data_IF_311063923373
#
_entry.id   IF_311063923373
#
_cell.length_a   1.000
_cell.length_b   1.000
_cell.length_c   1.000
_cell.angle_alpha   90.00
_cell.angle_beta   90.00
_cell.angle_gamma   90.00
#
_symmetry.space_group_name_H-M   'P 1'
#
loop_
_entity.id
_entity.type
_entity.pdbx_description
1 polymer ?
#
# COMPACT_ATOMS: atom_id res chain seq x y z
N UNK A 1 -22.85 1.05 -1.22
CA UNK A 1 -22.76 0.02 -2.03
C UNK A 1 -21.88 0.24 -2.93
N UNK A 2 -21.25 0.46 -4.29
CA UNK A 2 -20.48 0.09 -5.50
C UNK A 2 -18.92 0.80 -4.56
N UNK A 3 -18.92 1.55 -3.41
CA UNK A 3 -17.45 2.17 -2.90
C UNK A 3 -16.77 1.46 -1.94
N UNK A 4 -17.95 0.69 -1.36
CA UNK A 4 -17.80 0.11 -0.61
C UNK A 4 -16.90 -1.43 -0.82
N UNK A 5 -17.76 -1.47 -1.87
CA UNK A 5 -17.20 -2.89 -2.69
C UNK A 5 -16.07 -2.65 -3.44
N UNK A 6 -15.46 -1.69 -3.72
CA UNK A 6 -14.44 -1.16 -4.44
C UNK A 6 -13.22 -1.26 -3.17
N UNK A 7 -13.46 -0.79 -1.70
CA UNK A 7 -12.61 -0.38 -0.69
C UNK A 7 -12.60 -2.09 -0.18
N UNK A 8 -13.26 -2.40 -0.04
CA UNK A 8 -12.93 -4.21 0.33
C UNK A 8 -12.25 -5.13 -0.79
N UNK A 9 -11.91 -4.52 -1.73
CA UNK A 9 -11.58 -5.69 -3.17
C UNK A 9 -10.30 -4.71 -3.41
N UNK A 10 -9.75 -3.28 -2.75
CA UNK A 10 -8.41 -2.94 -2.54
C UNK A 10 -7.78 -3.62 -1.99
N UNK A 11 -8.44 -3.57 -0.43
CA UNK A 11 -8.02 -3.92 0.49
C UNK A 11 -7.73 -5.37 0.66
N UNK A 12 -8.06 -6.39 -0.11
CA UNK A 12 -7.66 -7.68 -0.36
C UNK A 12 -6.77 -7.97 -1.17
N UNK A 13 -6.86 -7.15 -2.30
CA UNK A 13 -5.20 -7.34 -3.36
C UNK A 13 -3.86 -6.75 -2.68
N UNK A 14 -4.71 -5.92 -2.02
CA UNK A 14 -3.14 -5.54 -0.97
C UNK A 14 -3.14 -6.78 0.03
N UNK A 15 -3.52 -6.57 0.77
CA UNK A 15 -3.16 -8.58 1.85
C UNK A 15 -2.24 -9.12 0.79
N UNK A 16 -2.96 -9.79 -0.08
CA UNK A 16 -2.52 -10.34 -0.91
C UNK A 16 -0.84 -10.23 -1.60
N UNK A 17 -1.20 -9.10 -1.88
CA UNK A 17 0.26 -8.41 -2.62
C UNK A 17 1.54 -8.21 -1.34
N UNK A 18 0.82 -7.79 -0.17
CA UNK A 18 2.03 -7.64 1.21
C UNK A 18 2.50 -9.05 1.56
N UNK A 19 1.41 -10.03 1.47
CA UNK A 19 2.17 -11.37 1.77
C UNK A 19 3.22 -12.09 0.65
N UNK A 20 2.44 -12.15 -0.61
CA UNK A 20 3.51 -12.35 -1.47
C UNK A 20 4.78 -11.66 -1.56
N UNK A 21 4.43 -10.12 -1.36
CA UNK A 21 5.86 -9.44 -1.12
C UNK A 21 7.18 -10.10 0.05
N UNK A 22 6.17 -10.14 1.07
CA UNK A 22 6.78 -10.52 2.72
C UNK A 22 7.81 -12.47 1.87
N UNK A 23 6.51 -13.39 1.66
CA UNK A 23 7.59 -14.44 0.68
C UNK A 23 8.02 -14.27 -0.05
N UNK A 24 8.16 -13.86 -1.62
CA UNK A 24 9.44 -13.59 -2.22
C UNK A 24 10.45 -12.88 -1.64
N UNK A 25 10.70 -11.68 -0.47
CA UNK A 25 11.75 -11.55 0.28
C UNK A 25 12.42 -12.27 1.31
N UNK A 26 11.59 -13.03 1.56
CA UNK A 26 12.19 -14.74 2.59
C UNK A 26 13.06 -15.54 1.58
N UNK A 27 11.93 -15.80 0.37
CA UNK A 27 12.82 -16.72 -0.28
C UNK A 27 13.96 -16.29 -1.20
N UNK A 28 14.24 -14.81 -1.44
CA UNK A 28 15.61 -14.00 -1.75
C UNK A 28 16.56 -14.33 -0.76
N UNK A 29 16.06 -14.36 0.73
CA UNK A 29 17.39 -14.59 1.85
C UNK A 29 17.51 -15.93 1.84
N UNK A 30 16.56 -17.05 1.67
CA UNK A 30 16.79 -18.44 1.44
C UNK A 30 17.69 -18.74 0.57
N UNK A 31 17.30 -17.95 -0.54
CA UNK A 31 18.52 -18.11 -2.07
C UNK A 31 19.71 -18.08 -1.77
N UNK A 32 19.95 -16.72 -1.14
CA UNK A 32 21.38 -16.27 -0.64
C UNK A 32 21.86 -17.06 0.54
N UNK A 33 21.26 -17.59 1.65
CA UNK A 33 21.82 -18.33 2.60
C UNK A 33 22.19 -20.05 1.84
N UNK A 34 21.18 -20.32 1.31
CA UNK A 34 21.46 -21.36 0.43
C UNK A 34 23.20 -21.95 -0.75
N UNK A 35 23.45 -19.98 -0.79
CA UNK A 35 24.23 -20.36 -2.18
C UNK A 35 25.72 -19.72 -1.36
N UNK A 36 26.08 -19.29 -0.49
CA UNK A 36 26.60 -19.01 0.38
C UNK A 36 27.98 -20.55 1.05
N UNK A 37 27.65 -21.22 1.03
CA UNK A 37 28.69 -22.46 1.09
C UNK A 37 29.45 -22.56 -0.63
N UNK A 38 28.81 -21.95 -0.99
CA UNK A 38 29.52 -22.17 -2.74
C UNK A 38 30.04 -20.84 -3.06
N UNK A 39 30.32 -19.85 -2.44
CA UNK A 39 31.31 -18.67 -1.93
C UNK A 39 32.75 -19.27 -2.07
N UNK A 40 32.76 -20.25 -1.49
CA UNK A 40 33.92 -20.55 -1.33
C UNK A 40 34.60 -21.78 -2.18
N UNK A 41 33.86 -22.42 -2.77
CA UNK A 41 33.72 -23.34 -4.11
C UNK A 41 34.14 -22.73 -5.35
N UNK A 42 34.15 -21.54 -5.65
CA UNK A 42 34.42 -20.35 -6.92
C UNK A 42 35.50 -19.64 -6.87
N UNK A 43 36.38 -19.78 -8.32
CA UNK A 43 37.48 -19.18 -7.95
C UNK A 43 37.59 -18.34 -9.21
N UNK A 44 38.21 -16.84 -8.97
CA UNK A 44 38.08 -16.21 -10.48
C UNK A 44 36.84 -15.83 -11.29
N UNK A 45 36.49 -15.94 -12.54
CA UNK A 45 35.53 -15.63 -12.92
C UNK A 45 34.52 -16.05 -12.14
N UNK A 46 34.08 -16.67 -11.72
CA UNK A 46 33.06 -18.06 -11.04
C UNK A 46 33.04 -17.16 -9.16
N UNK A 47 33.98 -16.69 -8.90
CA UNK A 47 33.53 -15.41 -7.76
C UNK A 47 32.91 -14.65 -7.89
N UNK A 48 33.21 -13.67 -9.13
CA UNK A 48 32.49 -12.39 -9.76
C UNK A 48 31.57 -12.61 -9.98
N UNK A 49 30.77 -13.48 -10.44
CA UNK A 49 29.53 -14.05 -11.05
C UNK A 49 29.04 -14.15 -9.82
N UNK A 50 29.49 -14.71 -8.29
CA UNK A 50 28.34 -15.27 -7.08
C UNK A 50 28.37 -14.07 -6.60
N UNK A 51 29.28 -12.81 -6.46
CA UNK A 51 29.13 -11.57 -6.04
C UNK A 51 27.99 -10.76 -6.16
N UNK A 52 28.38 -10.40 -7.59
CA UNK A 52 27.27 -9.90 -8.61
C UNK A 52 25.81 -10.54 -8.51
N UNK A 53 25.96 -11.86 -8.42
CA UNK A 53 24.89 -12.49 -8.23
C UNK A 53 24.37 -12.17 -6.64
N UNK A 54 25.04 -11.97 -5.74
CA UNK A 54 24.46 -11.54 -4.28
C UNK A 54 24.40 -10.16 -4.16
N UNK A 55 24.20 -9.20 -4.93
CA UNK A 55 24.58 -8.15 -4.82
C UNK A 55 23.58 -7.62 -5.58
N UNK A 56 22.98 -8.21 -6.86
CA UNK A 56 21.47 -7.94 -7.39
C UNK A 56 20.52 -8.62 -6.61
N UNK A 57 20.74 -9.49 -6.06
CA UNK A 57 19.80 -10.44 -4.83
C UNK A 57 19.37 -9.31 -3.62
N UNK A 58 20.47 -8.60 -3.53
CA UNK A 58 20.31 -7.46 -1.97
C UNK A 58 19.38 -6.71 -2.74
N UNK A 59 19.62 -6.00 -3.86
CA UNK A 59 18.82 -5.14 -4.60
C UNK A 59 18.02 -5.06 -4.64
N UNK A 60 17.76 -5.97 -5.26
CA UNK A 60 15.94 -6.32 -5.23
C UNK A 60 15.06 -6.41 -4.57
N UNK A 61 15.94 -7.16 -3.33
CA UNK A 61 15.09 -7.35 -1.88
C UNK A 61 15.09 -6.03 -1.15
N UNK A 62 15.64 -5.23 -1.93
CA UNK A 62 15.37 -3.59 -0.67
C UNK A 62 14.46 -2.66 -1.79
N UNK A 63 14.54 -2.93 -3.15
CA UNK A 63 13.55 -2.14 -3.94
C UNK A 63 12.33 -2.87 -3.55
N UNK A 64 12.35 -4.18 -3.60
CA UNK A 64 10.62 -4.82 -3.66
C UNK A 64 10.09 -4.35 -2.20
N UNK A 65 10.91 -3.99 -1.09
CA UNK A 65 10.68 -3.83 0.24
C UNK A 65 10.17 -1.83 0.12
N UNK A 66 11.50 -1.52 -0.57
CA UNK A 66 10.95 0.00 -0.80
C UNK A 66 9.34 0.58 -1.69
N UNK A 67 9.31 -0.78 -2.43
CA UNK A 67 7.72 -0.64 -3.11
C UNK A 67 6.51 -0.67 -2.19
N UNK A 68 6.90 -2.08 -1.84
CA UNK A 68 5.95 -2.21 -0.73
C UNK A 68 5.05 -1.30 0.10
N UNK A 69 6.63 -0.74 0.54
CA UNK A 69 6.24 0.46 1.93
C UNK A 69 5.71 1.97 1.01
N UNK A 70 6.05 2.26 -0.05
CA UNK A 70 5.58 2.85 -0.65
C UNK A 70 4.10 2.71 -1.09
N UNK A 71 3.58 1.78 -1.45
CA UNK A 71 2.32 0.90 -1.42
C UNK A 71 1.23 1.32 -0.35
N UNK A 72 1.72 0.75 0.72
CA UNK A 72 1.20 1.18 2.03
C UNK A 72 1.20 2.65 2.34
N UNK A 73 2.27 3.43 2.54
CA UNK A 73 2.01 5.23 2.44
C UNK A 73 0.99 5.58 1.09
N UNK A 74 0.98 5.19 0.14
CA UNK A 74 -0.22 5.30 -0.80
C UNK A 74 -1.39 5.39 -0.12
N UNK A 75 -1.72 3.72 0.37
CA UNK A 75 -2.98 3.51 1.18
C UNK A 75 -3.49 4.42 2.25
N UNK A 76 -2.34 4.17 3.30
CA UNK A 76 -2.66 5.57 4.07
C UNK A 76 -3.30 6.59 4.05
N UNK A 77 -2.71 7.10 2.77
CA UNK A 77 -2.85 8.44 2.08
C UNK A 77 -4.05 8.94 1.74
N UNK A 78 -4.79 7.77 0.80
CA UNK A 78 -6.03 7.40 0.13
C UNK A 78 -7.13 7.08 1.11
N UNK A 79 -6.82 6.15 2.38
CA UNK A 79 -7.67 6.30 3.74
C UNK A 79 -8.22 7.45 4.27
N UNK A 80 -6.97 8.07 4.44
CA UNK A 80 -7.38 9.48 5.10
C UNK A 80 -8.26 10.45 4.36
N UNK A 81 -7.86 10.73 3.11
CA UNK A 81 -8.33 11.37 1.95
C UNK A 81 -9.80 11.14 1.77
N UNK A 82 -10.28 9.96 1.71
CA UNK A 82 -11.58 9.23 1.96
C UNK A 82 -12.18 10.28 3.14
N UNK A 83 -11.77 9.32 3.85
CA UNK A 83 -12.27 9.64 5.84
C UNK A 83 -12.50 11.31 5.54
N UNK A 84 -11.66 11.69 5.15
CA UNK A 84 -11.28 13.26 5.60
C UNK A 84 -12.52 13.73 4.29
N UNK A 85 -12.90 13.46 3.36
CA UNK A 85 -13.46 14.12 2.16
C UNK A 85 -14.79 13.99 2.24
N UNK A 86 -15.38 12.64 3.35
CA UNK A 86 -16.72 12.03 3.50
C UNK A 86 -17.04 13.06 5.29
N UNK A 87 -16.19 13.41 5.83
CA UNK A 87 -16.39 14.23 6.68
C UNK A 87 -16.91 15.84 6.57
N UNK A 88 -15.94 15.85 5.62
CA UNK A 88 -16.07 17.35 5.26
C UNK A 88 -17.00 17.84 3.81
N UNK A 89 -17.70 16.71 3.75
CA UNK A 89 -19.07 16.69 2.41
C UNK A 89 -20.23 16.75 3.71
N UNK A 90 -19.87 16.14 4.79
CA UNK A 90 -21.06 15.93 5.48
C UNK A 90 -21.32 17.20 6.18
N UNK A 91 -20.17 17.83 7.12
CA UNK A 91 -20.15 19.22 7.72
C UNK A 91 -20.22 20.24 6.54
N UNK A 92 -19.75 20.39 5.24
CA UNK A 92 -20.59 21.33 4.35
C UNK A 92 -22.45 20.94 3.79
N UNK A 93 -22.77 19.79 3.91
CA UNK A 93 -24.41 20.05 3.92
C UNK A 93 -25.27 20.32 5.02
N UNK A 94 -24.34 20.39 6.01
CA UNK A 94 -25.17 20.48 7.49
C UNK A 94 -24.82 22.01 7.38
N UNK A 95 -23.77 22.58 6.73
CA UNK A 95 -23.91 23.77 7.00
C UNK A 95 -24.81 25.04 6.38
N UNK A 96 -24.78 23.85 4.95
CA UNK A 96 -25.83 24.54 3.98
C UNK A 96 -27.35 24.37 4.22
N UNK A 97 -27.66 23.59 4.95
CA UNK A 97 -29.10 22.97 5.73
C UNK A 97 -29.33 24.04 6.33
N UNK A 98 -27.78 24.05 7.56
CA UNK A 98 -28.12 25.37 8.40
C UNK A 98 -28.60 26.31 8.08
N UNK A 99 -28.15 27.03 6.95
CA UNK A 99 -28.12 28.11 6.20
C UNK A 99 -29.18 28.38 5.29
N UNK A 100 -29.88 27.13 5.09
CA UNK A 100 -31.30 27.40 3.96
C UNK A 100 -32.42 27.66 5.39
N UNK A 101 -32.93 28.99 5.09
CA UNK A 101 -34.06 29.63 5.89
C UNK A 101 -35.08 28.07 6.00
N UNK A 102 -35.23 27.72 6.87
CA UNK A 102 -36.40 26.78 6.68
C UNK A 102 -37.95 27.48 7.25
N UNK A 103 -37.85 28.66 8.48
CA UNK A 103 -38.13 29.88 8.87
C UNK A 103 -38.99 30.16 7.70
N UNK A 104 -38.48 30.70 6.83
CA UNK A 104 -39.94 30.91 5.62
C UNK A 104 -40.52 30.12 4.97
N UNK A 105 -40.48 29.01 5.35
CA UNK A 105 -41.40 27.64 5.33
C UNK A 105 -42.60 27.06 6.07
N UNK A 106 -42.44 28.00 7.20
CA UNK A 106 -43.82 27.76 8.58
C UNK A 106 -45.15 28.11 7.32
N UNK A 107 -45.80 27.38 6.76
CA UNK A 107 -47.11 27.52 5.79
C UNK A 107 -48.07 27.35 7.15
N UNK A 108 -48.17 28.55 8.00
CA UNK A 108 -49.14 28.63 9.25
C UNK A 108 -49.82 29.93 8.78
N UNK A 109 -50.70 30.52 7.56
CA UNK A 109 -52.14 29.99 7.77
C UNK A 109 -52.41 31.36 8.89
N UNK A 110 -53.00 32.15 7.98
CA UNK A 110 -53.71 33.63 8.92
C UNK A 110 -55.19 32.95 8.99
#
# INVERSE_FOLDING_TARGET
MKFDMGASVLSRLLSDSQLASTDLGTLIQQLIAAAEPLEGKFNGAGKVAFDDFKSRSDEITKALNASLSGILGGQAGMDAAFGSGDQEQDENAKSQMASANFDAARFGGR
#
